data_IF_533055723961
#
_entry.id   IF_533055723961
#
_cell.length_a   1.000
_cell.length_b   1.000
_cell.length_c   1.000
_cell.angle_alpha   90.00
_cell.angle_beta   90.00
_cell.angle_gamma   90.00
#
_symmetry.space_group_name_H-M   'P 1'
#
loop_
_entity.id
_entity.type
_entity.pdbx_description
1 polymer ?
2 non-polymer ?
3 water ?
#
# COMPACT_ATOMS: atom_id res chain seq x y z
N UNK A 1 -4.96 5.51 3.16
CA UNK A 1 -6.13 5.24 4.05
C UNK A 1 -6.14 6.12 5.30
N UNK A 2 -5.01 6.68 5.70
CA UNK A 2 -4.70 7.39 6.96
C UNK A 2 -3.46 8.26 6.76
N UNK A 3 -3.07 9.09 7.76
CA UNK A 3 -2.03 10.11 7.57
C UNK A 3 -0.63 9.54 7.24
N UNK A 4 -0.36 8.30 7.64
CA UNK A 4 0.86 7.57 7.28
C UNK A 4 0.93 7.37 5.78
N UNK A 5 -0.13 6.83 5.21
CA UNK A 5 -0.24 6.59 3.75
C UNK A 5 -0.22 7.92 3.02
N UNK A 6 -0.79 8.98 3.61
CA UNK A 6 -0.79 10.33 3.01
C UNK A 6 0.65 10.80 2.79
N UNK A 7 1.47 10.70 3.83
CA UNK A 7 2.87 11.19 3.75
C UNK A 7 3.64 10.29 2.77
N UNK A 8 3.44 8.96 2.81
CA UNK A 8 4.16 8.07 1.89
C UNK A 8 3.79 8.42 0.46
N UNK A 9 2.48 8.63 0.19
CA UNK A 9 2.02 8.93 -1.18
C UNK A 9 2.67 10.22 -1.67
N UNK A 10 2.76 11.20 -0.78
CA UNK A 10 3.34 12.51 -1.15
C UNK A 10 4.80 12.34 -1.61
N UNK A 11 5.52 11.48 -0.94
CA UNK A 11 6.93 11.19 -1.32
C UNK A 11 6.93 10.41 -2.61
N UNK A 12 6.10 9.37 -2.74
CA UNK A 12 6.15 8.52 -3.94
C UNK A 12 5.82 9.34 -5.20
N UNK A 13 4.84 10.22 -5.12
CA UNK A 13 4.31 10.89 -6.34
C UNK A 13 5.27 11.97 -6.85
N UNK A 14 6.22 12.46 -6.07
CA UNK A 14 7.14 13.52 -6.50
C UNK A 14 8.60 13.11 -6.42
N UNK A 15 8.97 12.20 -5.52
CA UNK A 15 10.40 11.94 -5.28
C UNK A 15 10.86 10.52 -5.64
N UNK A 16 10.12 9.78 -6.44
CA UNK A 16 10.60 8.45 -6.87
C UNK A 16 10.65 8.38 -8.37
N UNK A 17 11.57 7.51 -8.82
CA UNK A 17 11.69 7.11 -10.25
C UNK A 17 11.85 5.60 -10.29
N UNK A 18 11.59 4.99 -11.41
CA UNK A 18 11.91 3.55 -11.58
C UNK A 18 13.32 3.47 -12.16
N UNK A 19 14.23 2.84 -11.43
CA UNK A 19 15.62 2.67 -11.87
C UNK A 19 15.80 1.24 -12.35
N UNK A 20 16.44 1.08 -13.50
CA UNK A 20 16.73 -0.27 -14.06
C UNK A 20 18.24 -0.38 -14.27
N UNK A 21 18.86 -1.37 -13.64
CA UNK A 21 20.27 -1.74 -13.85
C UNK A 21 20.27 -3.15 -14.44
N UNK A 22 21.45 -3.70 -14.70
CA UNK A 22 21.58 -5.11 -15.17
C UNK A 22 21.12 -6.08 -14.09
N UNK A 23 20.91 -5.62 -12.85
CA UNK A 23 20.45 -6.49 -11.74
C UNK A 23 18.96 -6.35 -11.46
N UNK A 24 18.19 -5.57 -12.24
CA UNK A 24 16.73 -5.50 -12.22
C UNK A 24 16.18 -4.08 -12.11
N UNK A 25 14.90 -3.99 -11.82
CA UNK A 25 14.13 -2.74 -11.58
C UNK A 25 14.06 -2.49 -10.09
N UNK A 26 14.37 -1.25 -9.66
CA UNK A 26 14.34 -0.81 -8.27
C UNK A 26 13.52 0.46 -8.15
N UNK A 27 12.77 0.57 -7.07
CA UNK A 27 12.30 1.89 -6.58
C UNK A 27 13.56 2.71 -6.26
N UNK A 28 13.58 3.96 -6.71
CA UNK A 28 14.74 4.85 -6.46
C UNK A 28 14.19 6.16 -5.92
N UNK A 29 14.69 6.55 -4.77
CA UNK A 29 14.30 7.81 -4.06
C UNK A 29 15.23 8.93 -4.51
N UNK A 30 14.62 9.97 -5.09
CA UNK A 30 15.31 11.24 -5.37
C UNK A 30 15.27 12.12 -4.15
N UNK A 31 16.40 12.71 -3.79
CA UNK A 31 16.55 13.39 -2.46
C UNK A 31 16.61 14.91 -2.67
N UNK A 32 17.42 15.38 -3.63
CA UNK A 32 17.53 16.84 -3.94
C UNK A 32 18.27 16.95 -5.25
N UNK A 33 18.03 18.03 -6.00
CA UNK A 33 18.74 18.33 -7.27
C UNK A 33 18.69 17.06 -8.15
N UNK A 34 19.84 16.51 -8.57
CA UNK A 34 19.83 15.27 -9.39
C UNK A 34 20.43 14.14 -8.58
N UNK A 35 20.27 14.17 -7.27
CA UNK A 35 20.88 13.17 -6.36
C UNK A 35 19.79 12.21 -5.89
N UNK A 36 20.03 10.90 -6.07
CA UNK A 36 19.08 9.85 -5.66
C UNK A 36 19.83 8.74 -4.90
N UNK A 37 19.10 7.83 -4.30
CA UNK A 37 19.69 6.66 -3.59
C UNK A 37 19.08 5.38 -4.09
N UNK A 38 19.84 4.30 -3.94
CA UNK A 38 19.41 2.96 -4.41
C UNK A 38 20.22 1.97 -3.59
N UNK A 39 19.77 0.74 -3.36
CA UNK A 39 20.59 -0.26 -2.65
C UNK A 39 21.87 -0.55 -3.45
N UNK A 40 22.98 -0.70 -2.73
CA UNK A 40 24.29 -0.92 -3.37
C UNK A 40 24.26 -2.21 -4.19
N UNK A 41 23.49 -3.22 -3.80
CA UNK A 41 23.40 -4.47 -4.61
C UNK A 41 22.74 -4.26 -5.99
N UNK A 42 22.17 -3.09 -6.29
CA UNK A 42 21.72 -2.77 -7.67
C UNK A 42 22.89 -2.68 -8.64
N UNK A 43 24.12 -2.49 -8.13
CA UNK A 43 25.36 -2.42 -8.95
C UNK A 43 25.28 -1.37 -10.03
N UNK A 44 25.08 -0.12 -9.64
CA UNK A 44 24.97 1.00 -10.60
C UNK A 44 26.29 1.08 -11.38
N UNK A 45 26.18 1.21 -12.69
CA UNK A 45 27.33 1.50 -13.57
C UNK A 45 27.30 2.90 -14.13
N UNK A 46 27.92 3.08 -15.31
CA UNK A 46 28.10 4.40 -15.96
C UNK A 46 26.79 4.88 -16.60
N UNK A 47 25.90 3.95 -16.94
CA UNK A 47 24.57 4.16 -17.57
C UNK A 47 23.50 3.42 -16.75
N UNK A 48 22.39 4.10 -16.50
CA UNK A 48 21.23 3.51 -15.81
C UNK A 48 19.97 3.91 -16.59
N UNK A 49 18.88 3.12 -16.48
CA UNK A 49 17.60 3.53 -17.08
C UNK A 49 16.73 4.12 -15.98
N UNK A 50 16.18 5.31 -16.20
CA UNK A 50 15.36 6.07 -15.26
C UNK A 50 14.00 6.27 -15.97
N UNK A 51 12.95 5.65 -15.46
CA UNK A 51 11.61 5.70 -16.13
C UNK A 51 11.83 5.31 -17.60
N UNK A 52 12.64 4.29 -17.88
CA UNK A 52 12.87 3.70 -19.23
C UNK A 52 13.61 4.67 -20.15
N UNK A 53 14.29 5.68 -19.62
CA UNK A 53 15.16 6.59 -20.41
C UNK A 53 16.64 6.37 -20.05
N UNK A 54 17.42 6.12 -21.08
CA UNK A 54 18.88 5.95 -20.93
C UNK A 54 19.50 7.21 -20.34
N UNK A 55 20.17 7.07 -19.19
CA UNK A 55 20.65 8.21 -18.38
C UNK A 55 22.11 7.95 -17.96
N UNK A 56 23.00 8.90 -18.23
CA UNK A 56 24.40 8.84 -17.75
C UNK A 56 24.44 9.03 -16.24
N UNK A 57 25.26 8.24 -15.58
CA UNK A 57 25.55 8.38 -14.14
C UNK A 57 26.76 9.32 -14.00
N UNK A 58 26.57 10.49 -13.40
CA UNK A 58 27.67 11.47 -13.25
C UNK A 58 28.55 11.10 -12.08
N UNK A 59 28.02 10.45 -11.04
CA UNK A 59 28.79 9.99 -9.87
C UNK A 59 27.99 8.91 -9.16
N UNK A 60 28.65 7.94 -8.56
CA UNK A 60 27.97 6.91 -7.73
C UNK A 60 28.93 6.53 -6.62
N UNK A 61 28.44 6.56 -5.39
CA UNK A 61 29.28 6.30 -4.20
C UNK A 61 28.55 5.30 -3.27
N UNK A 62 29.12 4.11 -3.13
CA UNK A 62 28.68 3.09 -2.18
C UNK A 62 29.11 3.51 -0.79
N UNK A 63 28.18 3.84 0.07
CA UNK A 63 28.52 4.41 1.40
C UNK A 63 29.01 3.29 2.31
N UNK A 64 29.98 3.63 3.16
CA UNK A 64 30.46 2.74 4.24
C UNK A 64 30.57 3.61 5.51
N UNK A 65 30.40 3.03 6.69
CA UNK A 65 30.62 3.80 7.94
C UNK A 65 32.13 3.93 8.20
N UNK A 66 32.44 4.71 9.23
CA UNK A 66 33.85 4.98 9.56
C UNK A 66 34.49 3.75 10.24
N UNK A 67 33.77 2.66 10.53
CA UNK A 67 34.43 1.34 10.78
C UNK A 67 34.75 0.59 9.46
N UNK A 68 34.50 1.19 8.28
CA UNK A 68 34.68 0.62 6.92
C UNK A 68 33.75 -0.59 6.80
N UNK A 69 32.51 -0.45 7.28
CA UNK A 69 31.45 -1.47 7.12
C UNK A 69 30.42 -0.97 6.10
N UNK A 70 30.00 -1.87 5.24
CA UNK A 70 28.92 -1.63 4.25
C UNK A 70 27.72 -0.96 4.95
N UNK A 71 27.15 0.09 4.33
CA UNK A 71 25.82 0.65 4.72
C UNK A 71 24.70 0.25 3.72
N UNK A 72 25.06 -0.31 2.56
CA UNK A 72 24.11 -0.81 1.53
C UNK A 72 23.35 0.34 0.86
N UNK A 73 23.79 1.59 1.03
CA UNK A 73 23.23 2.76 0.30
C UNK A 73 24.26 3.14 -0.76
N UNK A 74 23.81 3.34 -1.99
CA UNK A 74 24.60 4.04 -3.04
C UNK A 74 23.91 5.38 -3.33
N UNK A 75 24.69 6.45 -3.33
CA UNK A 75 24.22 7.79 -3.71
C UNK A 75 24.63 8.01 -5.14
N UNK A 76 23.64 8.30 -5.98
CA UNK A 76 23.82 8.44 -7.44
C UNK A 76 23.50 9.87 -7.83
N UNK A 77 24.37 10.49 -8.61
CA UNK A 77 24.03 11.74 -9.29
C UNK A 77 23.71 11.43 -10.74
N UNK A 78 22.51 11.82 -11.20
CA UNK A 78 21.98 11.43 -12.52
C UNK A 78 22.14 12.60 -13.49
N UNK A 79 22.54 12.35 -14.72
CA UNK A 79 22.54 13.36 -15.80
C UNK A 79 21.13 13.55 -16.36
N UNK A 80 20.24 14.05 -15.50
CA UNK A 80 18.80 14.26 -15.82
C UNK A 80 18.55 15.75 -16.05
N UNK A 81 17.54 16.07 -16.85
CA UNK A 81 17.22 17.47 -17.21
C UNK A 81 16.25 18.09 -16.22
N UNK A 82 16.04 17.50 -15.06
CA UNK A 82 15.02 17.95 -14.08
C UNK A 82 15.54 17.64 -12.68
N UNK A 83 15.32 18.53 -11.72
CA UNK A 83 15.64 18.35 -10.30
C UNK A 83 14.48 17.71 -9.56
N UNK A 84 14.84 16.98 -8.51
CA UNK A 84 13.89 16.47 -7.51
C UNK A 84 13.54 17.63 -6.59
N UNK A 85 12.32 17.56 -6.09
CA UNK A 85 11.92 18.35 -4.93
C UNK A 85 12.90 18.07 -3.77
N UNK A 86 13.41 19.07 -3.10
CA UNK A 86 14.37 18.85 -1.99
C UNK A 86 13.61 18.34 -0.78
N UNK A 87 13.85 17.09 -0.37
CA UNK A 87 13.21 16.46 0.82
C UNK A 87 14.22 16.24 1.91
N UNK A 88 15.38 16.89 1.90
CA UNK A 88 16.40 16.60 2.95
C UNK A 88 15.89 16.96 4.33
N UNK A 89 14.97 17.94 4.44
CA UNK A 89 14.42 18.29 5.77
C UNK A 89 13.53 17.20 6.34
N UNK A 90 13.19 16.15 5.59
CA UNK A 90 12.41 15.01 6.16
C UNK A 90 13.33 13.89 6.64
N UNK A 91 14.65 14.03 6.49
CA UNK A 91 15.58 12.96 6.90
C UNK A 91 15.90 13.11 8.37
N UNK A 92 15.98 12.01 9.10
CA UNK A 92 16.42 12.02 10.49
C UNK A 92 17.89 12.41 10.60
N UNK A 93 18.24 13.04 11.71
CA UNK A 93 19.65 13.38 11.95
C UNK A 93 20.39 12.24 12.64
N UNK A 94 19.69 11.41 13.43
CA UNK A 94 20.36 10.34 14.24
C UNK A 94 19.71 8.98 14.00
N UNK A 95 20.41 7.92 14.41
CA UNK A 95 19.92 6.53 14.38
C UNK A 95 18.80 6.48 15.41
N UNK A 96 17.69 5.80 15.11
CA UNK A 96 16.52 5.77 16.00
C UNK A 96 15.63 4.57 15.67
N UNK A 97 14.72 4.24 16.58
CA UNK A 97 13.57 3.34 16.39
C UNK A 97 12.37 4.21 16.06
N UNK A 98 11.36 3.63 15.45
CA UNK A 98 10.15 4.35 14.98
C UNK A 98 8.88 3.55 15.21
N UNK A 99 7.77 4.22 15.35
CA UNK A 99 6.44 3.54 15.33
C UNK A 99 5.77 3.75 13.98
N UNK A 100 4.99 2.76 13.55
CA UNK A 100 3.91 2.95 12.56
C UNK A 100 4.54 3.44 11.24
N UNK A 101 5.42 2.64 10.65
CA UNK A 101 6.02 2.96 9.33
C UNK A 101 5.24 2.34 8.17
N UNK A 102 5.47 2.90 6.98
CA UNK A 102 4.93 2.46 5.66
C UNK A 102 6.12 2.25 4.74
N UNK A 103 6.13 1.10 4.09
CA UNK A 103 7.09 0.76 3.02
C UNK A 103 6.35 0.95 1.70
N UNK A 104 6.86 1.81 0.82
CA UNK A 104 6.21 2.15 -0.46
C UNK A 104 7.11 1.80 -1.65
N UNK A 105 6.52 1.12 -2.63
CA UNK A 105 7.24 0.60 -3.80
C UNK A 105 6.52 1.07 -5.06
N UNK A 106 7.29 1.35 -6.08
CA UNK A 106 6.73 1.64 -7.40
C UNK A 106 7.65 1.11 -8.49
N UNK A 107 7.26 -0.05 -9.05
CA UNK A 107 7.98 -0.61 -10.22
C UNK A 107 6.93 -1.06 -11.25
N UNK A 108 7.37 -1.56 -12.41
CA UNK A 108 6.51 -2.22 -13.45
C UNK A 108 5.69 -3.36 -12.81
N UNK A 109 6.33 -4.14 -11.97
CA UNK A 109 5.78 -5.35 -11.30
C UNK A 109 4.85 -4.95 -10.15
N UNK A 110 5.23 -3.93 -9.36
CA UNK A 110 4.47 -3.50 -8.16
C UNK A 110 4.21 -2.01 -8.22
N UNK A 111 3.31 -1.49 -9.09
CA UNK A 111 2.97 -0.07 -9.09
C UNK A 111 2.08 0.32 -7.90
N UNK A 112 2.33 1.50 -7.30
CA UNK A 112 1.40 2.11 -6.34
C UNK A 112 1.21 1.15 -5.18
N UNK A 113 2.29 0.52 -4.71
CA UNK A 113 2.23 -0.43 -3.58
C UNK A 113 2.60 0.26 -2.27
N UNK A 114 1.79 0.11 -1.22
CA UNK A 114 2.04 0.68 0.11
C UNK A 114 1.79 -0.40 1.14
N UNK A 115 2.72 -0.62 2.03
CA UNK A 115 2.61 -1.69 3.08
C UNK A 115 2.77 -1.08 4.45
N UNK A 116 1.78 -1.22 5.37
CA UNK A 116 1.94 -0.80 6.75
C UNK A 116 2.77 -1.87 7.46
N UNK A 117 4.01 -1.55 7.80
CA UNK A 117 4.95 -2.58 8.35
C UNK A 117 4.99 -2.46 9.86
N UNK A 118 4.39 -1.43 10.48
CA UNK A 118 4.30 -1.33 11.93
C UNK A 118 5.58 -0.82 12.55
N UNK A 119 5.97 -1.41 13.67
CA UNK A 119 7.11 -0.90 14.48
C UNK A 119 8.44 -1.16 13.76
N UNK A 120 9.34 -0.20 13.82
CA UNK A 120 10.67 -0.32 13.18
C UNK A 120 11.74 -0.26 14.28
N UNK A 121 12.52 -1.33 14.43
CA UNK A 121 13.63 -1.45 15.41
C UNK A 121 14.94 -0.93 14.80
N UNK A 122 15.72 -0.18 15.56
CA UNK A 122 17.15 0.04 15.22
C UNK A 122 17.87 -1.28 15.47
N UNK A 123 18.04 -2.08 14.45
CA UNK A 123 18.53 -3.49 14.57
C UNK A 123 20.05 -3.45 14.69
N UNK A 124 20.67 -2.58 13.89
CA UNK A 124 22.11 -2.31 13.82
C UNK A 124 22.79 -3.24 12.85
N UNK A 125 23.52 -4.22 13.37
CA UNK A 125 24.33 -5.15 12.57
C UNK A 125 23.44 -6.23 11.94
N UNK A 126 23.67 -6.50 10.65
CA UNK A 126 23.02 -7.59 9.91
C UNK A 126 24.06 -8.15 8.95
N UNK A 127 24.16 -9.47 8.91
CA UNK A 127 24.88 -10.17 7.81
C UNK A 127 23.91 -10.27 6.64
N UNK A 128 23.99 -9.34 5.69
CA UNK A 128 23.03 -9.15 4.58
C UNK A 128 23.59 -9.83 3.34
N UNK A 129 23.03 -10.98 2.97
CA UNK A 129 23.58 -11.71 1.81
C UNK A 129 25.06 -12.01 1.96
N UNK A 130 25.52 -12.33 3.17
CA UNK A 130 26.95 -12.62 3.42
C UNK A 130 27.81 -11.38 3.71
N UNK A 131 27.28 -10.17 3.63
CA UNK A 131 28.08 -8.92 3.80
C UNK A 131 27.72 -8.30 5.13
N UNK A 132 28.68 -8.10 6.04
CA UNK A 132 28.44 -7.36 7.28
C UNK A 132 27.91 -5.97 6.92
N UNK A 133 26.83 -5.57 7.56
CA UNK A 133 26.15 -4.30 7.19
C UNK A 133 25.75 -3.62 8.49
N UNK A 134 25.91 -2.32 8.57
CA UNK A 134 25.51 -1.56 9.78
C UNK A 134 24.30 -0.67 9.48
N UNK A 135 23.73 -0.09 10.54
CA UNK A 135 22.64 0.91 10.48
C UNK A 135 21.39 0.31 9.84
N UNK A 136 21.10 -0.96 10.14
CA UNK A 136 19.89 -1.64 9.61
C UNK A 136 18.69 -1.38 10.53
N UNK A 137 17.57 -1.09 9.89
CA UNK A 137 16.22 -1.00 10.49
C UNK A 137 15.52 -2.32 10.19
N UNK A 138 14.74 -2.83 11.16
CA UNK A 138 13.99 -4.10 10.95
C UNK A 138 12.50 -3.88 11.21
N UNK A 139 11.67 -4.54 10.42
CA UNK A 139 10.19 -4.52 10.60
C UNK A 139 9.69 -5.94 10.35
N UNK A 140 8.61 -6.30 11.07
CA UNK A 140 8.07 -7.69 11.08
C UNK A 140 7.04 -7.77 9.97
N UNK A 141 7.52 -7.73 8.73
CA UNK A 141 6.66 -7.95 7.54
C UNK A 141 7.41 -8.84 6.57
N UNK A 142 6.73 -9.87 5.99
CA UNK A 142 7.35 -10.78 5.04
C UNK A 142 7.46 -10.14 3.66
N UNK A 143 8.44 -9.25 3.55
CA UNK A 143 8.80 -8.61 2.26
C UNK A 143 9.38 -9.65 1.30
N UNK A 144 9.17 -9.45 0.00
CA UNK A 144 9.67 -10.36 -1.06
C UNK A 144 10.60 -9.61 -2.01
N UNK A 145 11.09 -10.33 -3.02
CA UNK A 145 11.82 -9.80 -4.18
C UNK A 145 10.88 -8.87 -4.94
N UNK A 146 11.43 -7.73 -5.36
CA UNK A 146 10.67 -6.68 -6.04
C UNK A 146 10.53 -5.43 -5.16
N UNK A 147 10.76 -5.54 -3.85
CA UNK A 147 10.59 -4.40 -2.92
C UNK A 147 11.89 -3.67 -2.63
N UNK A 148 13.03 -4.11 -3.16
CA UNK A 148 14.31 -3.45 -2.81
C UNK A 148 14.27 -2.03 -3.37
N UNK A 149 14.73 -1.09 -2.55
CA UNK A 149 14.71 0.33 -2.91
C UNK A 149 13.44 0.98 -2.41
N UNK A 150 12.48 0.19 -1.91
CA UNK A 150 11.22 0.76 -1.41
C UNK A 150 11.52 1.76 -0.34
N UNK A 151 10.69 2.78 -0.23
CA UNK A 151 10.94 3.87 0.73
C UNK A 151 10.22 3.59 2.04
N UNK A 152 10.94 3.72 3.14
CA UNK A 152 10.32 3.57 4.49
C UNK A 152 10.07 4.96 5.04
N UNK A 153 8.84 5.25 5.43
CA UNK A 153 8.48 6.55 5.98
C UNK A 153 7.67 6.36 7.27
N UNK A 154 7.71 7.39 8.07
CA UNK A 154 6.69 7.71 9.11
C UNK A 154 6.04 9.04 8.72
N UNK A 155 4.96 9.43 9.39
CA UNK A 155 4.46 10.82 9.24
C UNK A 155 5.65 11.76 9.49
N UNK A 156 5.97 12.55 8.47
CA UNK A 156 6.91 13.65 8.55
C UNK A 156 8.32 13.19 8.34
N UNK A 157 8.64 11.86 8.31
CA UNK A 157 10.05 11.45 8.11
C UNK A 157 10.25 10.35 7.05
N UNK A 158 11.31 10.51 6.28
CA UNK A 158 11.80 9.48 5.33
C UNK A 158 13.00 8.84 6.03
N UNK A 159 12.90 7.55 6.43
CA UNK A 159 13.85 6.98 7.41
C UNK A 159 14.75 5.91 6.78
N UNK A 160 14.44 5.40 5.62
CA UNK A 160 15.25 4.29 5.10
C UNK A 160 14.81 3.81 3.75
N UNK A 161 15.63 2.91 3.16
CA UNK A 161 15.27 2.22 1.91
C UNK A 161 15.45 0.72 2.13
N UNK A 162 14.45 -0.03 1.68
CA UNK A 162 14.38 -1.49 1.83
C UNK A 162 15.58 -2.15 1.12
N UNK A 163 16.30 -3.07 1.80
CA UNK A 163 17.49 -3.72 1.17
C UNK A 163 17.46 -5.24 1.29
N UNK A 164 16.56 -5.83 2.08
CA UNK A 164 16.48 -7.30 2.09
C UNK A 164 15.45 -7.82 3.06
N UNK A 165 15.37 -9.13 3.16
CA UNK A 165 14.47 -9.78 4.14
C UNK A 165 14.87 -11.23 4.36
N UNK A 166 14.23 -11.88 5.32
CA UNK A 166 14.53 -13.30 5.62
C UNK A 166 13.26 -14.14 5.51
N UNK A 167 12.19 -13.61 4.91
CA UNK A 167 10.92 -14.31 4.73
C UNK A 167 9.92 -13.96 5.83
N UNK A 168 10.36 -13.63 7.05
CA UNK A 168 9.50 -13.20 8.18
C UNK A 168 9.68 -11.69 8.46
N UNK A 169 10.92 -11.22 8.37
CA UNK A 169 11.33 -9.83 8.67
C UNK A 169 11.84 -9.13 7.39
N UNK A 170 11.68 -7.80 7.38
CA UNK A 170 12.24 -6.94 6.32
C UNK A 170 13.29 -6.02 6.91
N UNK A 171 14.24 -5.63 6.09
CA UNK A 171 15.39 -4.81 6.54
C UNK A 171 15.57 -3.59 5.64
N UNK A 172 15.81 -2.43 6.26
CA UNK A 172 16.04 -1.20 5.49
C UNK A 172 17.38 -0.60 5.94
N UNK A 173 18.10 0.01 5.02
CA UNK A 173 19.27 0.85 5.37
C UNK A 173 18.77 2.22 5.80
N UNK A 174 19.32 2.76 6.88
CA UNK A 174 18.95 4.10 7.38
C UNK A 174 19.28 5.13 6.33
N UNK A 175 18.44 6.16 6.24
CA UNK A 175 18.84 7.44 5.61
C UNK A 175 19.08 8.46 6.73
N UNK A 176 20.20 9.15 6.69
CA UNK A 176 20.53 10.21 7.65
C UNK A 176 20.77 11.50 6.87
N UNK A 177 20.40 12.62 7.48
CA UNK A 177 20.62 13.96 6.88
C UNK A 177 22.09 14.14 6.49
N UNK A 178 23.00 13.66 7.33
CA UNK A 178 24.46 13.87 7.10
C UNK A 178 24.94 13.23 5.80
N UNK A 179 24.23 12.27 5.19
CA UNK A 179 24.69 11.66 3.94
C UNK A 179 24.54 12.66 2.76
N UNK A 180 23.75 13.72 2.91
CA UNK A 180 23.30 14.58 1.77
C UNK A 180 23.58 16.06 2.01
N UNK A 181 24.56 16.37 2.86
CA UNK A 181 25.12 17.74 2.96
C UNK A 181 25.94 18.00 1.69
N UNK A 182 25.80 19.19 1.10
CA UNK A 182 26.41 19.59 -0.20
C UNK A 182 27.47 20.69 0.06
N UNK B 2 2.58 -11.64 -7.75
CA UNK B 2 2.03 -12.59 -8.77
C UNK B 2 1.04 -11.92 -9.74
N UNK B 3 0.17 -12.70 -10.43
CA UNK B 3 -1.06 -12.17 -11.04
C UNK B 3 -2.08 -11.60 -10.02
N UNK B 4 -1.80 -11.71 -8.71
CA UNK B 4 -2.53 -11.03 -7.62
C UNK B 4 -2.67 -9.53 -7.86
N UNK B 5 -1.58 -8.86 -8.26
CA UNK B 5 -1.56 -7.40 -8.51
C UNK B 5 -2.29 -7.03 -9.79
N UNK B 6 -2.15 -7.78 -10.87
CA UNK B 6 -2.95 -7.62 -12.11
C UNK B 6 -4.44 -7.67 -11.75
N UNK B 7 -4.82 -8.68 -10.98
CA UNK B 7 -6.24 -8.94 -10.67
C UNK B 7 -6.77 -7.73 -9.87
N UNK B 8 -6.03 -7.30 -8.87
CA UNK B 8 -6.44 -6.16 -8.01
C UNK B 8 -6.64 -4.93 -8.89
N UNK B 9 -5.68 -4.67 -9.82
CA UNK B 9 -5.78 -3.52 -10.74
C UNK B 9 -6.99 -3.61 -11.65
N UNK B 10 -7.32 -4.81 -12.18
CA UNK B 10 -8.41 -5.05 -13.14
C UNK B 10 -9.74 -4.76 -12.44
N UNK B 11 -9.79 -5.15 -11.17
CA UNK B 11 -11.03 -4.88 -10.37
C UNK B 11 -11.12 -3.39 -10.02
N UNK B 12 -9.98 -2.78 -9.66
CA UNK B 12 -9.90 -1.32 -9.35
C UNK B 12 -10.41 -0.52 -10.57
N UNK B 13 -9.85 -0.81 -11.74
CA UNK B 13 -10.04 0.00 -12.97
C UNK B 13 -11.49 0.01 -13.43
N UNK B 14 -12.15 -1.13 -13.49
CA UNK B 14 -13.53 -1.21 -14.01
C UNK B 14 -14.60 -1.21 -12.91
N UNK B 15 -14.30 -1.72 -11.71
CA UNK B 15 -15.38 -1.98 -10.73
C UNK B 15 -15.31 -1.08 -9.48
N UNK B 16 -14.39 -0.13 -9.36
CA UNK B 16 -14.26 0.65 -8.10
C UNK B 16 -14.55 2.12 -8.39
N UNK B 17 -15.47 2.71 -7.62
CA UNK B 17 -15.84 4.14 -7.75
C UNK B 17 -15.68 4.84 -6.41
N UNK B 18 -15.62 6.18 -6.46
CA UNK B 18 -15.56 7.01 -5.22
C UNK B 18 -16.97 7.34 -4.80
N UNK B 19 -17.39 6.87 -3.62
CA UNK B 19 -18.73 7.16 -3.11
C UNK B 19 -18.60 8.19 -2.00
N UNK B 20 -19.43 9.22 -2.00
CA UNK B 20 -19.40 10.23 -0.91
C UNK B 20 -20.80 10.32 -0.31
N UNK B 21 -20.88 10.07 0.99
CA UNK B 21 -22.09 10.19 1.82
C UNK B 21 -21.92 11.41 2.73
N UNK B 22 -22.86 11.62 3.65
CA UNK B 22 -22.77 12.72 4.64
C UNK B 22 -21.47 12.56 5.43
N UNK B 23 -20.94 11.34 5.54
CA UNK B 23 -19.79 11.03 6.41
C UNK B 23 -18.45 11.21 5.69
N UNK B 24 -18.47 11.43 4.40
CA UNK B 24 -17.28 11.62 3.55
C UNK B 24 -17.10 10.47 2.54
N UNK B 25 -15.86 10.26 2.14
CA UNK B 25 -15.56 9.43 0.95
C UNK B 25 -15.22 8.00 1.34
N UNK B 26 -15.76 7.08 0.54
CA UNK B 26 -15.55 5.62 0.69
C UNK B 26 -15.24 4.99 -0.66
N UNK B 27 -14.35 3.99 -0.62
CA UNK B 27 -14.08 3.12 -1.77
C UNK B 27 -15.33 2.26 -1.98
N UNK B 28 -15.95 2.34 -3.13
CA UNK B 28 -17.20 1.57 -3.37
C UNK B 28 -16.91 0.53 -4.46
N UNK B 29 -17.38 -0.70 -4.26
CA UNK B 29 -17.30 -1.80 -5.23
C UNK B 29 -18.62 -1.97 -5.99
N UNK B 30 -18.59 -1.72 -7.31
CA UNK B 30 -19.73 -2.10 -8.15
C UNK B 30 -19.69 -3.57 -8.50
N UNK B 31 -20.82 -4.27 -8.39
CA UNK B 31 -20.79 -5.76 -8.48
C UNK B 31 -21.41 -6.22 -9.80
N UNK B 32 -22.53 -5.67 -10.17
CA UNK B 32 -23.21 -5.95 -11.46
C UNK B 32 -24.29 -4.92 -11.68
N UNK B 33 -24.73 -4.73 -12.94
CA UNK B 33 -25.85 -3.81 -13.23
C UNK B 33 -25.62 -2.48 -12.48
N UNK B 34 -26.58 -1.98 -11.68
CA UNK B 34 -26.36 -0.71 -10.92
C UNK B 34 -26.24 -1.04 -9.41
N UNK B 35 -25.80 -2.25 -9.11
CA UNK B 35 -25.71 -2.74 -7.70
C UNK B 35 -24.27 -2.63 -7.23
N UNK B 36 -24.07 -1.95 -6.10
CA UNK B 36 -22.74 -1.73 -5.48
C UNK B 36 -22.82 -2.06 -3.99
N UNK B 37 -21.68 -2.15 -3.37
CA UNK B 37 -21.55 -2.36 -1.90
C UNK B 37 -20.65 -1.30 -1.29
N UNK B 38 -20.95 -1.01 -0.05
CA UNK B 38 -20.25 0.01 0.76
C UNK B 38 -20.37 -0.46 2.22
N UNK B 39 -19.44 -0.14 3.13
CA UNK B 39 -19.68 -0.48 4.54
C UNK B 39 -20.92 0.22 5.11
N UNK B 40 -21.63 -0.45 5.99
CA UNK B 40 -22.90 0.07 6.57
C UNK B 40 -22.60 1.38 7.31
N UNK B 41 -21.42 1.52 7.93
CA UNK B 41 -21.06 2.75 8.69
C UNK B 41 -20.97 3.98 7.81
N UNK B 42 -21.03 3.87 6.47
CA UNK B 42 -21.05 5.01 5.55
C UNK B 42 -22.36 5.81 5.69
N UNK B 43 -23.39 5.22 6.27
CA UNK B 43 -24.71 5.88 6.50
C UNK B 43 -25.25 6.38 5.17
N UNK B 44 -25.45 5.49 4.21
CA UNK B 44 -26.01 5.86 2.89
C UNK B 44 -27.42 6.44 3.11
N UNK B 45 -27.70 7.52 2.40
CA UNK B 45 -28.99 8.21 2.49
C UNK B 45 -29.77 8.03 1.22
N UNK B 46 -30.55 9.05 0.85
CA UNK B 46 -31.42 8.97 -0.34
C UNK B 46 -30.58 9.33 -1.55
N UNK B 47 -29.55 10.13 -1.33
CA UNK B 47 -28.66 10.66 -2.38
C UNK B 47 -27.23 10.29 -2.01
N UNK B 48 -26.45 9.95 -3.03
CA UNK B 48 -25.01 9.67 -2.83
C UNK B 48 -24.25 10.33 -3.98
N UNK B 49 -23.00 10.72 -3.75
CA UNK B 49 -22.14 11.16 -4.88
C UNK B 49 -21.27 10.01 -5.36
N UNK B 50 -21.23 9.79 -6.67
CA UNK B 50 -20.46 8.69 -7.33
C UNK B 50 -19.47 9.37 -8.27
N UNK B 51 -18.18 9.35 -7.96
CA UNK B 51 -17.17 10.12 -8.75
C UNK B 51 -17.64 11.56 -8.90
N UNK B 52 -18.14 12.13 -7.82
CA UNK B 52 -18.55 13.56 -7.67
C UNK B 52 -19.85 13.87 -8.40
N UNK B 53 -20.59 12.86 -8.88
CA UNK B 53 -21.93 13.04 -9.50
C UNK B 53 -23.05 12.74 -8.47
N UNK B 54 -23.91 13.71 -8.17
CA UNK B 54 -25.16 13.50 -7.40
C UNK B 54 -25.98 12.36 -8.01
N UNK B 55 -26.28 11.31 -7.24
CA UNK B 55 -26.91 10.04 -7.74
C UNK B 55 -27.99 9.65 -6.74
N UNK B 56 -29.20 9.41 -7.21
CA UNK B 56 -30.28 8.90 -6.37
C UNK B 56 -29.96 7.45 -5.99
N UNK B 57 -30.12 7.12 -4.71
CA UNK B 57 -30.03 5.71 -4.26
C UNK B 57 -31.46 5.13 -4.26
N UNK B 58 -31.73 4.23 -5.16
CA UNK B 58 -33.09 3.67 -5.35
C UNK B 58 -33.42 2.72 -4.22
N UNK B 59 -32.42 1.93 -3.85
CA UNK B 59 -32.53 0.94 -2.76
C UNK B 59 -31.20 0.94 -2.01
N UNK B 60 -31.30 0.59 -0.72
CA UNK B 60 -30.15 0.49 0.19
C UNK B 60 -30.48 -0.61 1.18
N UNK B 61 -29.56 -1.54 1.40
CA UNK B 61 -29.80 -2.65 2.34
C UNK B 61 -28.55 -2.89 3.20
N UNK B 62 -28.74 -2.82 4.52
CA UNK B 62 -27.72 -3.16 5.52
C UNK B 62 -27.79 -4.67 5.77
N UNK B 63 -26.91 -5.44 5.11
CA UNK B 63 -27.00 -6.92 5.07
C UNK B 63 -26.86 -7.47 6.48
N UNK B 64 -27.62 -8.53 6.71
CA UNK B 64 -27.68 -9.32 7.94
C UNK B 64 -27.88 -10.75 7.50
N UNK B 65 -27.43 -11.70 8.30
CA UNK B 65 -27.60 -13.12 7.93
C UNK B 65 -28.88 -13.64 8.59
N UNK B 66 -28.97 -14.96 8.66
CA UNK B 66 -30.20 -15.64 9.10
C UNK B 66 -30.22 -15.83 10.61
N UNK B 67 -29.12 -15.52 11.32
CA UNK B 67 -29.17 -15.39 12.77
C UNK B 67 -29.65 -14.00 13.18
N UNK B 68 -29.93 -13.13 12.21
CA UNK B 68 -30.34 -11.72 12.48
C UNK B 68 -29.17 -10.97 13.09
N UNK B 69 -27.97 -11.19 12.52
CA UNK B 69 -26.73 -10.50 12.98
C UNK B 69 -26.22 -9.60 11.87
N UNK B 70 -25.76 -8.41 12.24
CA UNK B 70 -25.09 -7.47 11.34
C UNK B 70 -23.99 -8.16 10.53
N UNK B 71 -23.92 -7.79 9.25
CA UNK B 71 -22.75 -8.17 8.40
C UNK B 71 -21.90 -6.96 7.99
N UNK B 72 -22.38 -5.73 8.23
CA UNK B 72 -21.64 -4.49 8.03
C UNK B 72 -21.49 -4.17 6.53
N UNK B 73 -22.21 -4.81 5.65
CA UNK B 73 -22.24 -4.53 4.18
C UNK B 73 -23.59 -3.92 3.92
N UNK B 74 -23.61 -2.80 3.22
CA UNK B 74 -24.84 -2.27 2.62
C UNK B 74 -24.81 -2.46 1.11
N UNK B 75 -25.84 -3.10 0.57
CA UNK B 75 -26.02 -3.20 -0.89
C UNK B 75 -26.84 -2.00 -1.32
N UNK B 76 -26.41 -1.28 -2.36
CA UNK B 76 -27.15 -0.14 -2.91
C UNK B 76 -27.48 -0.38 -4.38
N UNK B 77 -28.65 0.07 -4.79
CA UNK B 77 -29.07 0.15 -6.21
C UNK B 77 -29.07 1.62 -6.60
N UNK B 78 -28.27 1.95 -7.62
CA UNK B 78 -28.00 3.34 -8.01
C UNK B 78 -28.82 3.73 -9.26
N UNK B 79 -29.36 4.94 -9.25
CA UNK B 79 -30.09 5.55 -10.41
C UNK B 79 -29.03 6.18 -11.32
N UNK B 80 -28.36 5.39 -12.16
CA UNK B 80 -27.31 5.89 -13.09
C UNK B 80 -27.30 5.03 -14.34
N UNK B 81 -26.89 5.63 -15.47
CA UNK B 81 -26.94 4.96 -16.78
C UNK B 81 -25.87 3.88 -16.85
N UNK B 82 -24.66 4.15 -16.40
CA UNK B 82 -23.56 3.17 -16.55
C UNK B 82 -23.92 1.91 -15.76
N UNK B 83 -23.59 0.77 -16.33
CA UNK B 83 -23.74 -0.56 -15.71
C UNK B 83 -22.35 -1.03 -15.31
N UNK B 84 -22.21 -1.65 -14.14
CA UNK B 84 -20.92 -2.19 -13.69
C UNK B 84 -20.64 -3.47 -14.44
N UNK B 85 -19.37 -3.70 -14.75
CA UNK B 85 -18.92 -5.01 -15.27
C UNK B 85 -19.26 -6.10 -14.26
N UNK B 86 -19.97 -7.17 -14.66
CA UNK B 86 -20.41 -8.24 -13.73
C UNK B 86 -19.19 -8.99 -13.20
N UNK B 87 -19.03 -9.10 -11.88
CA UNK B 87 -17.90 -9.79 -11.19
C UNK B 87 -18.46 -10.80 -10.19
N UNK B 88 -19.73 -11.14 -10.30
CA UNK B 88 -20.34 -12.09 -9.33
C UNK B 88 -19.65 -13.44 -9.39
N UNK B 89 -19.11 -13.82 -10.54
CA UNK B 89 -18.40 -15.11 -10.69
C UNK B 89 -17.07 -15.09 -9.94
N UNK B 90 -16.60 -13.93 -9.45
CA UNK B 90 -15.36 -13.89 -8.66
C UNK B 90 -15.60 -13.86 -7.15
N UNK B 91 -16.88 -13.93 -6.75
CA UNK B 91 -17.25 -13.92 -5.30
C UNK B 91 -17.20 -15.32 -4.76
N UNK B 92 -16.57 -15.56 -3.61
CA UNK B 92 -16.57 -16.88 -2.96
C UNK B 92 -17.99 -17.37 -2.64
N UNK B 93 -18.17 -18.68 -2.77
CA UNK B 93 -19.44 -19.36 -2.41
C UNK B 93 -19.55 -19.50 -0.90
N UNK B 94 -18.43 -19.61 -0.19
CA UNK B 94 -18.40 -19.94 1.27
C UNK B 94 -17.35 -19.14 2.02
N UNK B 95 -17.47 -19.14 3.35
CA UNK B 95 -16.48 -18.59 4.31
C UNK B 95 -15.17 -19.36 4.10
N UNK B 96 -14.03 -18.67 4.12
CA UNK B 96 -12.70 -19.31 3.90
C UNK B 96 -11.60 -18.40 4.43
N UNK B 97 -10.40 -18.99 4.57
CA UNK B 97 -9.09 -18.34 4.81
C UNK B 97 -8.42 -18.16 3.44
N UNK B 98 -7.53 -17.18 3.33
CA UNK B 98 -6.71 -16.90 2.11
C UNK B 98 -5.36 -16.29 2.53
N UNK B 99 -4.51 -15.98 1.55
CA UNK B 99 -3.23 -15.24 1.72
C UNK B 99 -2.84 -14.59 0.38
N UNK B 100 -1.84 -13.71 0.41
CA UNK B 100 -1.41 -12.86 -0.74
C UNK B 100 -2.60 -12.02 -1.19
N UNK B 101 -3.40 -11.54 -0.24
CA UNK B 101 -4.55 -10.64 -0.43
C UNK B 101 -4.03 -9.19 -0.47
N UNK B 102 -4.60 -8.40 -1.38
CA UNK B 102 -4.32 -6.95 -1.59
C UNK B 102 -5.57 -6.18 -1.17
N UNK B 103 -5.40 -5.07 -0.47
CA UNK B 103 -6.49 -4.13 -0.11
C UNK B 103 -6.33 -2.92 -1.02
N UNK B 104 -7.29 -2.70 -1.92
CA UNK B 104 -7.24 -1.66 -2.97
C UNK B 104 -8.18 -0.49 -2.61
N UNK B 105 -7.56 0.67 -2.36
CA UNK B 105 -8.20 1.91 -1.86
C UNK B 105 -8.37 2.85 -3.03
N UNK B 106 -9.51 3.53 -3.11
CA UNK B 106 -9.73 4.50 -4.19
C UNK B 106 -10.62 5.62 -3.67
N UNK B 107 -10.01 6.76 -3.32
CA UNK B 107 -10.73 8.01 -2.93
C UNK B 107 -10.07 9.21 -3.60
N UNK B 108 -10.62 10.41 -3.41
CA UNK B 108 -9.96 11.61 -3.99
C UNK B 108 -8.60 11.83 -3.33
N UNK B 109 -8.45 11.48 -2.06
CA UNK B 109 -7.20 11.64 -1.28
C UNK B 109 -6.21 10.52 -1.62
N UNK B 110 -6.72 9.32 -1.93
CA UNK B 110 -5.91 8.08 -2.10
C UNK B 110 -6.34 7.40 -3.39
N UNK B 111 -5.99 7.94 -4.57
CA UNK B 111 -6.43 7.38 -5.82
C UNK B 111 -5.61 6.14 -6.16
N UNK B 112 -6.23 5.12 -6.66
CA UNK B 112 -5.39 3.95 -7.10
C UNK B 112 -4.28 3.57 -6.09
N UNK B 113 -4.55 3.25 -4.81
CA UNK B 113 -3.55 2.76 -3.79
C UNK B 113 -3.72 1.25 -3.49
N UNK B 114 -2.67 0.43 -3.58
CA UNK B 114 -2.69 -1.05 -3.37
C UNK B 114 -1.87 -1.43 -2.15
N UNK B 115 -2.52 -2.08 -1.19
CA UNK B 115 -1.91 -2.45 0.11
C UNK B 115 -1.87 -3.94 0.24
N UNK B 116 -0.74 -4.60 -0.04
CA UNK B 116 -0.55 -6.02 0.20
C UNK B 116 -0.76 -6.22 1.71
N UNK B 117 -1.69 -7.09 2.08
CA UNK B 117 -1.94 -7.35 3.53
C UNK B 117 -1.50 -8.78 3.89
N UNK B 118 -1.45 -9.66 2.89
CA UNK B 118 -0.92 -11.03 3.04
C UNK B 118 -1.98 -11.98 3.52
N UNK B 119 -1.70 -12.66 4.62
CA UNK B 119 -2.54 -13.75 5.15
C UNK B 119 -3.84 -13.15 5.70
N UNK B 120 -4.94 -13.73 5.27
CA UNK B 120 -6.32 -13.36 5.73
C UNK B 120 -6.94 -14.54 6.43
N UNK B 121 -7.41 -14.35 7.66
CA UNK B 121 -8.09 -15.40 8.45
C UNK B 121 -9.62 -15.17 8.41
N UNK B 122 -10.38 -16.26 8.29
CA UNK B 122 -11.81 -16.31 8.66
C UNK B 122 -11.88 -16.12 10.18
N UNK B 123 -12.11 -14.90 10.62
CA UNK B 123 -12.02 -14.50 12.05
C UNK B 123 -13.38 -14.76 12.70
N UNK B 124 -14.45 -14.48 11.95
CA UNK B 124 -15.85 -14.74 12.30
C UNK B 124 -16.49 -13.57 13.03
N UNK B 125 -16.67 -13.72 14.34
CA UNK B 125 -17.44 -12.79 15.18
C UNK B 125 -16.54 -11.64 15.60
N UNK B 126 -17.06 -10.42 15.49
CA UNK B 126 -16.38 -9.22 15.99
C UNK B 126 -17.41 -8.25 16.54
N UNK B 127 -17.12 -7.70 17.69
CA UNK B 127 -17.91 -6.57 18.21
C UNK B 127 -17.37 -5.29 17.60
N UNK B 128 -18.03 -4.82 16.55
CA UNK B 128 -17.53 -3.67 15.77
C UNK B 128 -18.30 -2.39 16.11
N UNK B 129 -17.64 -1.46 16.82
CA UNK B 129 -18.27 -0.20 17.23
C UNK B 129 -19.45 -0.47 18.16
N UNK B 130 -19.42 -1.58 18.90
CA UNK B 130 -20.49 -1.98 19.84
C UNK B 130 -21.58 -2.82 19.19
N UNK B 131 -21.47 -3.10 17.90
CA UNK B 131 -22.44 -3.94 17.16
C UNK B 131 -21.83 -5.33 16.92
N UNK B 132 -22.49 -6.41 17.41
CA UNK B 132 -22.09 -7.77 17.10
C UNK B 132 -22.19 -7.97 15.58
N UNK B 133 -21.11 -8.48 14.97
CA UNK B 133 -20.94 -8.60 13.50
C UNK B 133 -20.40 -9.99 13.19
N UNK B 134 -20.93 -10.56 12.11
CA UNK B 134 -20.50 -11.89 11.62
C UNK B 134 -19.61 -11.74 10.37
N UNK B 135 -19.00 -12.88 10.00
CA UNK B 135 -18.32 -13.10 8.70
C UNK B 135 -17.23 -12.06 8.52
N UNK B 136 -16.44 -11.84 9.55
CA UNK B 136 -15.29 -10.91 9.48
C UNK B 136 -14.01 -11.67 9.06
N UNK B 137 -13.31 -11.10 8.08
CA UNK B 137 -11.93 -11.48 7.67
C UNK B 137 -10.93 -10.59 8.38
N UNK B 138 -9.81 -11.15 8.83
CA UNK B 138 -8.81 -10.38 9.58
C UNK B 138 -7.42 -10.52 8.91
N UNK B 139 -6.70 -9.41 8.90
CA UNK B 139 -5.31 -9.34 8.40
C UNK B 139 -4.53 -8.44 9.33
N UNK B 140 -3.20 -8.59 9.33
CA UNK B 140 -2.34 -7.64 10.06
C UNK B 140 -2.55 -6.29 9.44
N UNK B 141 -2.59 -5.24 10.26
CA UNK B 141 -2.75 -3.86 9.77
C UNK B 141 -2.31 -2.91 10.86
N UNK B 142 -0.99 -2.82 11.08
CA UNK B 142 -0.40 -2.11 12.22
C UNK B 142 -0.35 -0.60 11.95
N UNK B 143 -1.52 -0.01 11.82
CA UNK B 143 -1.71 1.42 11.51
C UNK B 143 -3.15 1.76 11.94
N UNK B 144 -3.40 3.02 12.21
CA UNK B 144 -4.77 3.52 12.45
C UNK B 144 -5.19 4.13 11.11
N UNK B 145 -6.11 3.46 10.45
CA UNK B 145 -6.68 3.84 9.15
C UNK B 145 -7.93 4.70 9.38
N UNK B 146 -8.27 5.54 8.41
CA UNK B 146 -9.58 6.21 8.37
C UNK B 146 -10.69 5.25 7.93
N UNK B 147 -11.83 5.83 7.64
CA UNK B 147 -13.11 5.09 7.42
C UNK B 147 -13.20 4.60 5.96
N UNK B 148 -12.32 5.04 5.06
CA UNK B 148 -12.67 5.03 3.62
C UNK B 148 -12.75 3.59 3.09
N UNK B 149 -12.07 2.66 3.75
CA UNK B 149 -12.07 1.23 3.34
C UNK B 149 -11.50 1.00 1.95
N UNK B 150 -11.91 -0.13 1.35
CA UNK B 150 -11.18 -0.65 0.19
C UNK B 150 -11.60 -2.09 -0.08
N UNK B 151 -11.21 -2.56 -1.23
CA UNK B 151 -11.67 -3.89 -1.71
C UNK B 151 -10.56 -4.89 -1.48
N UNK B 152 -10.89 -6.06 -0.92
CA UNK B 152 -9.88 -7.12 -0.68
C UNK B 152 -9.98 -8.22 -1.73
N UNK B 153 -8.88 -8.48 -2.42
CA UNK B 153 -8.81 -9.49 -3.52
C UNK B 153 -7.67 -10.45 -3.27
N UNK B 154 -7.82 -11.62 -3.85
CA UNK B 154 -6.71 -12.60 -3.96
C UNK B 154 -6.57 -12.84 -5.45
N UNK B 155 -5.66 -13.71 -5.87
CA UNK B 155 -5.71 -14.13 -7.29
C UNK B 155 -7.07 -14.79 -7.52
N UNK B 156 -7.82 -14.29 -8.48
CA UNK B 156 -9.05 -14.90 -8.94
C UNK B 156 -10.27 -14.66 -8.10
N UNK B 157 -10.18 -13.95 -6.95
CA UNK B 157 -11.40 -13.75 -6.09
C UNK B 157 -11.46 -12.35 -5.47
N UNK B 158 -12.70 -11.90 -5.38
CA UNK B 158 -13.03 -10.64 -4.66
C UNK B 158 -13.65 -11.08 -3.33
N UNK B 159 -12.93 -10.94 -2.24
CA UNK B 159 -13.27 -11.68 -0.98
C UNK B 159 -13.96 -10.78 0.02
N UNK B 160 -13.80 -9.46 -0.01
CA UNK B 160 -14.42 -8.67 1.04
C UNK B 160 -14.15 -7.20 0.88
N UNK B 161 -14.76 -6.40 1.73
CA UNK B 161 -14.54 -4.92 1.78
C UNK B 161 -14.12 -4.55 3.18
N UNK B 162 -13.11 -3.70 3.29
CA UNK B 162 -12.56 -3.25 4.59
C UNK B 162 -13.59 -2.46 5.41
N UNK B 163 -13.86 -2.87 6.65
CA UNK B 163 -14.87 -2.19 7.49
C UNK B 163 -14.31 -1.61 8.79
N UNK B 164 -13.10 -1.97 9.23
CA UNK B 164 -12.51 -1.31 10.40
C UNK B 164 -11.19 -1.93 10.85
N UNK B 165 -10.76 -1.62 12.07
CA UNK B 165 -9.49 -2.15 12.62
C UNK B 165 -9.26 -1.69 14.04
N UNK B 166 -8.26 -2.26 14.72
CA UNK B 166 -8.00 -2.00 16.16
C UNK B 166 -6.57 -1.47 16.32
N UNK B 167 -5.92 -1.00 15.23
CA UNK B 167 -4.56 -0.42 15.23
C UNK B 167 -3.44 -1.46 15.03
N UNK B 168 -3.72 -2.74 15.26
CA UNK B 168 -2.84 -3.90 15.03
C UNK B 168 -3.39 -4.78 13.90
N UNK B 169 -4.73 -4.95 13.89
CA UNK B 169 -5.42 -5.83 12.92
C UNK B 169 -6.40 -5.00 12.09
N UNK B 170 -6.63 -5.44 10.86
CA UNK B 170 -7.65 -4.91 9.95
C UNK B 170 -8.74 -5.93 9.71
N UNK B 171 -9.96 -5.42 9.52
CA UNK B 171 -11.14 -6.30 9.41
C UNK B 171 -11.89 -5.99 8.14
N UNK B 172 -12.31 -7.02 7.44
CA UNK B 172 -13.15 -6.90 6.25
C UNK B 172 -14.42 -7.72 6.40
N UNK B 173 -15.52 -7.24 5.85
CA UNK B 173 -16.74 -8.02 5.73
C UNK B 173 -16.64 -8.92 4.52
N UNK B 174 -16.99 -10.20 4.66
CA UNK B 174 -16.94 -11.16 3.53
C UNK B 174 -17.94 -10.75 2.45
N UNK B 175 -17.59 -10.91 1.17
CA UNK B 175 -18.56 -10.91 0.08
C UNK B 175 -18.76 -12.37 -0.31
N UNK B 176 -20.01 -12.76 -0.42
CA UNK B 176 -20.42 -14.13 -0.79
C UNK B 176 -21.33 -14.02 -2.02
N UNK B 177 -21.22 -15.04 -2.89
CA UNK B 177 -21.99 -15.13 -4.13
C UNK B 177 -23.50 -15.05 -3.84
N UNK B 178 -23.91 -15.67 -2.76
CA UNK B 178 -25.35 -15.74 -2.41
C UNK B 178 -25.94 -14.37 -2.09
N UNK B 179 -25.14 -13.34 -1.79
CA UNK B 179 -25.72 -12.02 -1.49
C UNK B 179 -26.34 -11.34 -2.72
N UNK B 180 -25.94 -11.78 -3.91
CA UNK B 180 -26.31 -11.12 -5.20
C UNK B 180 -27.01 -12.05 -6.19
N UNK B 181 -27.41 -13.25 -5.80
CA UNK B 181 -28.18 -14.18 -6.66
C UNK B 181 -29.64 -13.72 -6.83
X LIG C 1 0.82 -10.32 -3.14
X LIG C 1 1.15 -10.43 -1.79
X LIG C 1 2.33 -9.86 -1.32
X LIG C 1 3.61 -8.56 0.80
X LIG C 1 4.45 -8.81 -1.80
X LIG C 1 5.14 -7.72 -2.44
X LIG C 1 1.29 -9.70 1.06
X LIG C 1 3.22 -9.22 -2.21
X LIG C 1 2.85 -9.11 -3.56
X LIG C 1 1.65 -9.66 -4.00
X LIG C 1 3.28 -11.13 0.75
X LIG C 1 2.57 -9.93 0.42
X LIG D 1 -24.67 12.63 0.46
X LIG D 1 -23.67 13.56 0.43
X LIG D 1 -23.77 14.72 1.19
X LIG D 1 -22.92 17.32 0.57
X LIG D 1 -25.18 16.19 2.58
X LIG D 1 -24.29 16.92 3.46
X LIG D 1 -21.87 15.93 2.50
X LIG D 1 -24.92 14.97 1.99
X LIG D 1 -25.90 13.97 2.02
X LIG D 1 -25.78 12.82 1.25
X LIG D 1 -21.43 15.23 0.19
X LIG D 1 -22.34 15.77 1.15
X LIG E 1 -29.98 -9.15 0.10
X LIG E 1 -30.56 -8.88 1.33
X LIG E 1 -30.14 -9.59 2.45
X LIG E 1 -29.93 -8.07 4.78
X LIG E 1 -28.63 -11.14 3.50
X LIG E 1 -27.55 -12.10 3.51
X LIG E 1 -32.20 -8.59 3.68
X LIG E 1 -29.12 -10.54 2.36
X LIG E 1 -28.56 -10.81 1.11
X LIG E 1 -28.99 -10.10 -0.01
X LIG E 1 -30.98 -10.42 4.77
X LIG E 1 -30.95 -9.22 3.98
#
# INVERSE_FOLDING_TARGET
>A
MGPGFDFAQAIMKKNTVIARTEKGEFTMLGVYDRVAVIPTHASVGEIIYINDVETRVLDACALRDLTDTNLEITIVKLDRNQKFRDIRHFLPRCEDDYNDAVLSVHTSKFPNMYIPVGQVTNYGFLNLGGTPTHRILMYNFPTRAGQCGGVVTTTGKVIGIHVGGNGAQGFAAMLLHSYFTD
>B
MGPGFDFAQAIMKKNTVIARTEKGEFTMLGVYDRVAVIPTHASVGEIIYINDVETRVLDACALRDLTDTNLEITIVKLDRNQKFRDIRHFLPRCEDDYNDAVLSVHTSKFPNMYIPVGQVTNYGFLNLGGTPTHRILMYNFPTRAGQCGGVVTTTGKVIGIHVGGNGAQGFAAMLLHSYFTD
>C hetero
1 UVA C4 C5 C6 C7 N C O C1 C2 C3 O1 S
>D hetero
1 UVA C4 C5 C6 C7 N C O C1 C2 C3 O1 S
>E hetero
1 UVA C4 C5 C6 C7 N C O C1 C2 C3 O1 S
#
